data_IF_482742024148
#
_entry.id   IF_482742024148
#
_cell.length_a   1.000
_cell.length_b   1.000
_cell.length_c   1.000
_cell.angle_alpha   90.00
_cell.angle_beta   90.00
_cell.angle_gamma   90.00
#
_symmetry.space_group_name_H-M   'P 1'
#
loop_
_entity.id
_entity.type
_entity.pdbx_description
1 polymer ?
#
# COMPACT_ATOMS: atom_id res chain seq x y z
N UNK A 1 69.41 -1.15 -26.82
CA UNK A 1 68.32 -0.57 -27.49
C UNK A 1 67.81 -1.46 -27.75
N UNK A 2 66.62 -1.44 -26.35
CA UNK A 2 65.93 -0.14 -26.03
C UNK A 2 64.47 -0.67 -27.07
N UNK A 3 63.40 -0.86 -26.34
CA UNK A 3 61.97 -0.60 -26.35
C UNK A 3 61.41 -1.19 -27.38
N UNK A 4 59.99 -1.87 -27.10
CA UNK A 4 58.73 -2.04 -26.74
C UNK A 4 58.18 -1.02 -27.13
N UNK A 5 57.34 -1.18 -28.53
CA UNK A 5 56.39 -0.66 -28.59
C UNK A 5 54.99 -1.71 -28.84
N UNK A 6 54.12 -1.62 -27.93
CA UNK A 6 52.45 -1.13 -27.92
C UNK A 6 51.81 -1.40 -28.91
N UNK A 7 50.60 -2.05 -29.11
CA UNK A 7 49.54 -2.70 -28.09
C UNK A 7 48.93 -3.39 -28.34
N UNK A 8 48.72 -3.96 -27.66
CA UNK A 8 47.47 -4.92 -27.18
C UNK A 8 46.21 -4.22 -26.27
N UNK A 9 45.28 -4.37 -27.19
CA UNK A 9 44.16 -3.58 -26.82
C UNK A 9 43.21 -4.43 -26.13
N UNK A 10 43.02 -3.80 -24.69
CA UNK A 10 41.93 -4.57 -24.02
C UNK A 10 40.98 -5.46 -24.88
N UNK A 11 40.65 -6.37 -25.20
CA UNK A 11 39.46 -7.24 -24.80
C UNK A 11 38.25 -6.73 -24.05
N UNK A 12 36.99 -6.33 -24.73
CA UNK A 12 35.90 -6.23 -23.87
C UNK A 12 35.58 -7.23 -22.46
N UNK A 13 36.05 -6.45 -21.48
CA UNK A 13 35.39 -7.54 -20.67
C UNK A 13 34.24 -7.04 -20.14
N UNK A 14 33.25 -8.37 -20.24
CA UNK A 14 31.80 -8.64 -19.95
C UNK A 14 32.11 -8.37 -18.29
N UNK A 15 32.06 -7.60 -17.77
CA UNK A 15 32.06 -7.72 -16.40
C UNK A 15 30.80 -8.58 -15.96
N UNK A 16 30.63 -9.41 -14.93
CA UNK A 16 29.74 -10.42 -14.78
C UNK A 16 29.03 -9.64 -13.67
N UNK A 17 28.08 -8.64 -13.77
CA UNK A 17 27.25 -8.75 -13.04
C UNK A 17 26.14 -8.05 -13.81
N UNK A 18 25.03 -8.70 -14.36
CA UNK A 18 24.04 -8.73 -14.32
C UNK A 18 23.37 -10.35 -14.64
N UNK A 19 22.30 -10.38 -14.03
CA UNK A 19 21.75 -12.05 -14.12
C UNK A 19 21.94 -12.08 -12.59
N UNK A 20 21.26 -11.73 -11.35
CA UNK A 20 20.54 -12.21 -10.30
C UNK A 20 19.90 -11.02 -10.06
N UNK A 21 18.69 -10.85 -10.09
CA UNK A 21 17.75 -10.14 -8.95
C UNK A 21 15.99 -10.38 -9.19
N UNK A 22 16.09 -11.73 -10.04
CA UNK A 22 14.90 -12.56 -10.20
C UNK A 22 14.39 -13.45 -9.12
N UNK A 23 15.36 -13.76 -7.71
CA UNK A 23 14.73 -14.90 -6.91
C UNK A 23 14.68 -14.36 -5.53
N UNK A 24 14.07 -13.44 -5.26
CA UNK A 24 13.36 -13.15 -4.08
C UNK A 24 11.95 -13.11 -3.81
N UNK A 25 11.46 -13.25 -5.05
CA UNK A 25 9.81 -13.89 -4.73
C UNK A 25 9.64 -15.29 -4.84
N UNK A 26 10.07 -16.28 -4.81
CA UNK A 26 9.69 -18.01 -4.72
C UNK A 26 10.14 -18.13 -3.36
N UNK A 27 10.71 -17.62 -2.47
CA UNK A 27 10.90 -17.93 -0.93
C UNK A 27 10.44 -18.66 -0.35
N UNK A 28 9.10 -17.74 0.49
CA UNK A 28 7.85 -18.61 1.07
C UNK A 28 7.32 -19.78 0.31
N UNK A 29 7.09 -20.01 -0.60
CA UNK A 29 6.57 -20.87 -0.97
C UNK A 29 7.29 -21.79 -1.39
N UNK A 30 8.66 -22.13 -1.63
CA UNK A 30 9.58 -23.26 -1.61
C UNK A 30 10.00 -23.78 -0.20
N UNK A 31 10.23 -23.25 0.74
CA UNK A 31 10.30 -23.22 2.06
C UNK A 31 9.15 -23.98 2.92
N UNK A 32 7.97 -23.72 2.79
CA UNK A 32 7.00 -24.71 3.03
C UNK A 32 6.56 -26.23 1.82
N UNK A 33 7.07 -25.83 0.86
CA UNK A 33 7.01 -27.13 0.01
C UNK A 33 8.25 -28.34 0.47
N UNK A 34 9.34 -27.74 0.95
CA UNK A 34 10.56 -28.88 1.71
C UNK A 34 10.68 -29.07 2.84
N UNK A 35 9.54 -28.69 3.71
CA UNK A 35 8.98 -29.49 5.02
C UNK A 35 8.46 -30.39 4.78
N UNK A 36 7.77 -30.58 4.04
CA UNK A 36 6.65 -31.56 3.82
C UNK A 36 7.40 -33.13 4.12
N UNK A 37 8.27 -33.65 3.79
CA UNK A 37 8.62 -34.96 3.18
C UNK A 37 10.00 -35.39 4.80
N UNK A 38 10.17 -34.13 5.43
CA UNK A 38 11.16 -34.30 6.23
C UNK A 38 10.68 -34.86 7.89
N UNK A 39 9.18 -34.52 7.76
CA UNK A 39 7.90 -35.14 9.37
C UNK A 39 7.83 -36.45 8.77
N UNK A 40 7.34 -36.33 7.38
CA UNK A 40 6.78 -38.35 7.18
C UNK A 40 7.46 -39.08 7.77
N UNK A 41 8.44 -39.21 8.73
CA UNK A 41 8.87 -40.63 9.57
C UNK A 41 8.58 -40.25 10.82
N UNK A 42 7.69 -39.52 11.19
CA UNK A 42 6.94 -39.88 12.97
C UNK A 42 5.97 -40.18 12.78
N UNK A 43 5.56 -41.41 13.83
CA UNK A 43 4.72 -42.07 14.04
C UNK A 43 3.79 -40.99 15.00
N UNK A 44 3.12 -40.05 14.68
CA UNK A 44 2.27 -39.45 15.21
C UNK A 44 1.09 -38.48 14.59
N UNK A 45 0.49 -37.78 15.37
CA UNK A 45 -0.84 -36.78 14.64
C UNK A 45 -0.20 -35.52 14.35
N UNK A 46 -0.29 -35.15 12.86
CA UNK A 46 0.23 -34.18 12.26
C UNK A 46 -1.35 -33.37 11.88
N UNK A 47 -0.89 -31.70 11.95
CA UNK A 47 -2.04 -31.04 12.12
C UNK A 47 -1.30 -30.37 10.64
N UNK A 48 -2.32 -30.17 9.75
CA UNK A 48 -1.61 -29.39 8.40
C UNK A 48 -2.78 -28.21 8.06
N UNK A 49 -2.59 -26.91 7.40
CA UNK A 49 -3.39 -25.73 6.91
C UNK A 49 -3.57 -26.43 5.83
N UNK A 50 -5.53 -26.19 5.89
CA UNK A 50 -6.08 -26.58 4.76
C UNK A 50 -5.80 -25.72 3.10
N UNK A 51 -6.52 -25.50 2.81
CA UNK A 51 -6.17 -24.48 1.56
C UNK A 51 -5.93 -22.51 2.42
N UNK A 52 -5.06 -22.15 1.69
CA UNK A 52 -4.99 -20.54 1.97
C UNK A 52 -6.34 -19.84 2.13
N UNK A 53 -6.85 -18.43 3.00
CA UNK A 53 -7.79 -18.19 2.67
C UNK A 53 -7.55 -17.33 1.60
N UNK A 54 -8.81 -16.82 0.88
CA UNK A 54 -8.23 -15.84 0.12
C UNK A 54 -8.36 -14.44 0.60
N UNK A 55 -8.04 -13.38 -0.03
CA UNK A 55 -7.52 -12.30 0.77
C UNK A 55 -9.01 -11.25 0.76
N UNK A 56 -8.83 -10.91 2.34
CA UNK A 56 -10.15 -10.24 3.06
C UNK A 56 -9.70 -9.06 3.66
N UNK A 57 -10.92 -8.36 3.13
CA UNK A 57 -11.02 -7.11 3.77
C UNK A 57 -10.52 -6.76 5.29
N UNK A 58 -10.50 -5.71 5.85
CA UNK A 58 -10.05 -5.22 6.59
C UNK A 58 -11.48 -5.65 7.55
N UNK A 59 -11.18 -6.27 9.05
CA UNK A 59 -12.50 -6.23 9.69
C UNK A 59 -14.15 -7.37 9.73
N UNK A 60 -13.29 -7.96 8.69
CA UNK A 60 -14.44 -8.89 7.59
C UNK A 60 -14.09 -10.35 8.17
N UNK A 61 -15.16 -10.70 8.60
CA UNK A 61 -14.96 -12.64 7.98
C UNK A 61 -13.81 -13.03 7.28
N UNK A 62 -13.39 -13.73 8.23
CA UNK A 62 -12.14 -14.47 7.10
C UNK A 62 -13.21 -15.69 6.49
N UNK A 63 -13.24 -15.84 5.03
CA UNK A 63 -13.75 -16.80 4.37
C UNK A 63 -13.38 -18.77 4.95
N UNK A 64 -13.16 -19.33 3.87
CA UNK A 64 -12.52 -20.60 3.88
C UNK A 64 -11.56 -20.34 4.68
N UNK A 65 -11.23 -21.25 5.80
CA UNK A 65 -10.10 -21.60 6.81
C UNK A 65 -10.34 -22.59 7.62
N UNK A 66 -9.10 -23.65 7.50
CA UNK A 66 -9.32 -25.12 8.19
C UNK A 66 -8.15 -25.38 8.70
N UNK A 67 -8.20 -26.56 9.81
CA UNK A 67 -6.77 -27.55 9.42
C UNK A 67 -7.46 -28.60 9.31
N UNK A 68 -6.37 -29.53 9.24
CA UNK A 68 -6.35 -31.01 8.86
C UNK A 68 -5.45 -31.84 9.58
N UNK A 69 -6.24 -32.68 10.38
CA UNK A 69 -5.72 -33.60 11.71
C UNK A 69 -5.64 -35.57 10.50
N UNK A 70 -4.48 -35.80 10.58
CA UNK A 70 -4.12 -36.59 10.29
C UNK A 70 -3.17 -37.31 11.20
N UNK A 71 -3.11 -38.82 11.14
CA UNK A 71 -2.05 -40.05 11.81
C UNK A 71 -2.15 -40.67 10.67
N UNK A 72 -0.42 -41.05 10.76
CA UNK A 72 -0.23 -41.73 9.36
C UNK A 72 -1.43 -42.03 8.08
N UNK A 73 -1.44 -40.30 7.79
CA UNK A 73 -2.24 -40.40 6.48
C UNK A 73 -4.20 -40.33 7.27
N UNK A 74 -4.68 -40.80 7.88
CA UNK A 74 -5.66 -41.63 8.38
C UNK A 74 -6.37 -40.23 8.80
N UNK A 75 -7.38 -40.09 8.93
CA UNK A 75 -8.27 -38.50 9.20
C UNK A 75 -8.14 -39.26 10.94
N UNK A 76 -7.86 -38.00 12.19
CA UNK A 76 -8.05 -38.18 13.53
C UNK A 76 -9.50 -37.07 14.09
N UNK A 77 -10.44 -37.73 14.36
CA UNK A 77 -11.59 -37.34 14.94
C UNK A 77 -11.50 -37.18 16.39
N UNK A 78 -12.34 -35.83 16.57
CA UNK A 78 -12.25 -35.28 17.90
C UNK A 78 -11.11 -34.83 18.10
N UNK A 79 -10.06 -34.65 17.77
CA UNK A 79 -8.76 -34.24 17.85
C UNK A 79 -8.67 -32.77 18.29
N UNK A 80 -8.79 -32.32 20.09
CA UNK A 80 -8.93 -30.94 20.14
C UNK A 80 -7.54 -30.12 19.48
N UNK A 81 -7.63 -29.29 19.46
CA UNK A 81 -6.55 -28.23 18.91
C UNK A 81 -7.25 -27.19 19.39
N UNK A 82 -5.75 -26.12 20.13
CA UNK A 82 -5.53 -24.36 20.66
C UNK A 82 -5.32 -23.71 19.11
N UNK A 83 -6.18 -22.67 19.25
CA UNK A 83 -6.13 -21.77 17.77
C UNK A 83 -5.98 -20.56 18.51
N UNK A 84 -4.80 -19.77 17.74
CA UNK A 84 -4.16 -18.67 18.37
C UNK A 84 -4.19 -18.05 17.20
N UNK A 85 -4.94 -16.69 17.61
CA UNK A 85 -4.95 -15.38 16.49
C UNK A 85 -3.72 -14.55 16.91
N UNK A 86 -3.27 -13.99 15.72
CA UNK A 86 -2.56 -12.90 15.68
C UNK A 86 -2.15 -12.21 17.15
N UNK A 87 -1.07 -11.86 16.91
CA UNK A 87 -1.08 -10.45 18.20
C UNK A 87 -1.61 -9.27 18.44
N UNK A 88 -2.02 -8.82 19.39
CA UNK A 88 -2.86 -7.34 19.13
C UNK A 88 -2.35 -6.57 17.52
N UNK A 89 -3.20 -6.29 17.64
CA UNK A 89 -2.84 -4.70 16.87
C UNK A 89 -2.47 -3.46 17.64
N UNK A 90 -1.93 -2.44 17.00
CA UNK A 90 -1.65 -0.48 17.83
C UNK A 90 -2.72 -0.64 18.00
N UNK A 91 -2.23 0.32 19.28
CA UNK A 91 -3.34 0.96 19.88
C UNK A 91 -3.99 2.11 19.03
N UNK A 92 -5.55 1.86 19.34
CA UNK A 92 -6.72 2.59 18.07
C UNK A 92 -7.50 1.99 17.30
N UNK A 93 -6.02 0.84 17.17
CA UNK A 93 -7.19 0.07 16.06
C UNK A 93 -7.65 -1.49 16.59
N UNK A 94 -8.24 -1.86 15.80
CA UNK A 94 -9.01 -3.15 15.79
C UNK A 94 -8.11 -4.43 15.50
N UNK A 95 -8.15 -5.19 16.58
CA UNK A 95 -7.21 -6.43 16.57
C UNK A 95 -8.40 -7.85 15.96
N UNK A 96 -7.64 -9.17 15.19
CA UNK A 96 -8.38 -10.04 14.84
C UNK A 96 -9.09 -10.56 16.19
N UNK A 97 -9.85 -10.84 16.48
CA UNK A 97 -11.27 -11.80 17.13
C UNK A 97 -11.62 -12.93 16.46
N UNK A 98 -12.43 -13.22 17.12
CA UNK A 98 -13.39 -14.37 17.30
C UNK A 98 -15.03 -13.87 16.95
N UNK A 99 -16.20 -14.45 16.33
CA UNK A 99 -17.04 -14.01 16.18
C UNK A 99 -17.85 -13.62 17.79
N UNK A 100 -17.62 -13.82 18.42
CA UNK A 100 -17.87 -13.48 19.69
C UNK A 100 -16.98 -12.62 20.28
N UNK A 101 -16.14 -11.87 19.80
CA UNK A 101 -15.39 -10.24 20.09
C UNK A 101 -14.35 -11.13 21.01
N UNK A 102 -14.27 -11.81 21.10
CA UNK A 102 -13.05 -12.37 22.39
C UNK A 102 -11.66 -12.46 21.50
N UNK A 103 -10.70 -12.37 21.87
CA UNK A 103 -9.06 -12.69 21.52
C UNK A 103 -8.30 -13.52 21.80
N UNK A 104 -8.62 -14.15 23.40
CA UNK A 104 -8.04 -15.71 24.16
C UNK A 104 -7.88 -16.40 22.79
N UNK A 105 -7.10 -17.28 23.14
CA UNK A 105 -7.01 -18.69 22.30
C UNK A 105 -8.18 -19.65 22.59
N UNK A 106 -8.63 -20.61 21.34
CA UNK A 106 -10.03 -21.03 21.64
C UNK A 106 -9.70 -22.45 20.82
N UNK A 107 -10.50 -23.59 21.74
CA UNK A 107 -10.14 -25.09 21.56
C UNK A 107 -11.13 -25.54 20.67
N UNK A 108 -10.83 -25.76 20.02
CA UNK A 108 -11.98 -26.51 18.64
C UNK A 108 -11.47 -27.87 18.51
N UNK A 109 -12.27 -29.27 18.04
CA UNK A 109 -12.20 -30.42 17.94
C UNK A 109 -12.61 -30.34 16.26
N UNK A 110 -11.83 -31.50 15.90
CA UNK A 110 -11.62 -32.14 14.47
C UNK A 110 -13.23 -32.70 14.37
N UNK A 111 -13.95 -33.23 13.11
CA UNK A 111 -14.90 -33.55 13.00
C UNK A 111 -14.32 -35.24 12.21
N UNK A 112 -15.27 -35.86 11.98
CA UNK A 112 -15.17 -37.27 11.54
C UNK A 112 -13.81 -37.49 10.53
N UNK A 113 -14.31 -36.22 9.64
CA UNK A 113 -12.95 -35.90 8.20
C UNK A 113 -11.73 -35.52 8.75
N UNK A 114 -11.62 -35.35 10.25
CA UNK A 114 -9.93 -34.86 10.67
C UNK A 114 -10.14 -33.41 10.81
N UNK A 115 -10.99 -32.33 10.31
CA UNK A 115 -11.30 -31.12 9.44
C UNK A 115 -11.44 -30.15 11.06
N UNK A 116 -11.06 -29.36 11.25
CA UNK A 116 -11.33 -27.93 12.45
C UNK A 116 -11.73 -27.23 11.37
N UNK A 117 -13.23 -26.80 10.98
CA UNK A 117 -13.47 -25.99 10.35
C UNK A 117 -13.39 -24.04 11.27
N UNK A 118 -12.66 -23.56 10.55
CA UNK A 118 -12.58 -22.28 11.21
C UNK A 118 -13.36 -21.04 10.47
N UNK A 119 -14.08 -21.39 9.41
CA UNK A 119 -14.78 -20.47 8.66
C UNK A 119 -15.88 -19.35 9.05
N UNK A 120 -15.22 -18.26 9.20
CA UNK A 120 -16.51 -17.22 9.46
C UNK A 120 -16.25 -16.94 11.17
N UNK A 121 -15.43 -17.75 11.98
CA UNK A 121 -15.23 -18.11 13.34
C UNK A 121 -14.38 -16.54 13.80
N UNK A 122 -13.58 -16.25 12.81
CA UNK A 122 -12.17 -15.40 13.05
C UNK A 122 -12.65 -13.94 12.02
N UNK A 123 -12.83 -12.94 12.88
CA UNK A 123 -12.46 -11.65 12.02
C UNK A 123 -11.44 -10.83 12.04
N UNK A 124 -11.05 -10.45 10.93
CA UNK A 124 -10.18 -9.94 10.83
C UNK A 124 -9.62 -8.58 11.55
N UNK A 125 -8.40 -8.39 11.32
CA UNK A 125 -7.95 -7.18 11.94
C UNK A 125 -8.35 -5.66 11.21
N UNK A 126 -8.21 -4.66 11.87
CA UNK A 126 -8.14 -3.26 10.89
C UNK A 126 -7.05 -2.73 9.60
N UNK A 127 -6.16 -4.04 10.22
CA UNK A 127 -4.93 -3.53 9.64
C UNK A 127 -4.52 -3.95 8.75
N UNK A 128 -4.19 -3.39 7.62
CA UNK A 128 -3.77 -4.85 6.39
C UNK A 128 -2.37 -5.11 6.46
N UNK A 129 -2.14 -6.61 5.52
CA UNK A 129 -0.86 -7.09 5.77
C UNK A 129 -1.22 -8.58 6.03
N UNK A 130 -0.37 -9.31 5.97
CA UNK A 130 -0.03 -10.57 6.29
C UNK A 130 -0.01 -11.46 7.60
N UNK A 131 -1.07 -11.86 7.83
CA UNK A 131 -0.93 -12.68 9.23
C UNK A 131 -1.13 -13.69 9.49
N UNK A 132 -0.58 -14.45 10.56
CA UNK A 132 -0.24 -15.88 10.86
C UNK A 132 -1.21 -16.06 11.91
N UNK A 133 -2.69 -17.16 11.25
CA UNK A 133 -2.71 -17.90 12.49
C UNK A 133 -2.70 -19.57 13.28
N UNK A 134 -2.36 -19.76 14.30
CA UNK A 134 -1.58 -20.60 14.52
C UNK A 134 -2.56 -21.68 15.30
N UNK A 135 -2.69 -23.03 14.75
CA UNK A 135 -3.46 -23.90 15.40
C UNK A 135 -2.70 -25.20 15.99
N UNK A 136 -2.48 -25.45 17.20
CA UNK A 136 -1.66 -26.47 17.99
C UNK A 136 -2.60 -27.74 18.39
N UNK A 137 -2.19 -28.77 18.28
CA UNK A 137 -2.77 -29.82 18.71
C UNK A 137 -2.79 -30.25 20.59
N UNK A 138 -3.41 -29.97 20.84
CA UNK A 138 -3.97 -29.45 22.18
C UNK A 138 -3.02 -31.17 23.29
N UNK A 139 -2.70 -30.29 24.64
CA UNK A 139 -2.13 -29.27 25.12
C UNK A 139 -0.79 -28.71 24.58
N UNK A 140 -0.07 -29.51 24.20
CA UNK A 140 1.66 -29.21 23.76
C UNK A 140 2.12 -30.05 22.29
N UNK A 141 1.25 -30.24 21.95
CA UNK A 141 1.66 -31.61 20.80
C UNK A 141 2.19 -30.47 19.26
N UNK A 142 2.20 -30.83 17.73
CA UNK A 142 2.71 -30.55 16.97
C UNK A 142 1.70 -29.03 16.35
N UNK A 143 2.49 -28.29 15.64
CA UNK A 143 2.14 -26.90 15.10
C UNK A 143 1.84 -27.00 13.78
N UNK A 144 0.68 -25.82 13.05
CA UNK A 144 0.63 -25.19 11.93
C UNK A 144 -0.01 -24.21 12.11
N UNK A 145 -0.03 -23.79 10.95
CA UNK A 145 -0.22 -22.21 10.86
C UNK A 145 -0.75 -21.73 9.26
N UNK A 146 -1.54 -21.14 9.04
CA UNK A 146 -2.20 -20.63 7.73
C UNK A 146 -2.15 -19.47 8.32
N UNK A 147 -2.12 -18.59 6.88
CA UNK A 147 -1.98 -16.90 6.38
C UNK A 147 -2.91 -16.28 5.73
N UNK A 148 -3.04 -15.47 6.69
CA UNK A 148 -4.65 -14.82 6.59
C UNK A 148 -3.96 -13.68 5.68
N UNK A 149 -4.40 -13.26 4.65
CA UNK A 149 -4.06 -11.94 4.61
C UNK A 149 -5.32 -10.74 3.97
N UNK A 150 -5.29 -9.77 5.17
CA UNK A 150 -5.95 -8.69 4.79
C UNK A 150 -5.50 -7.71 4.04
N UNK A 151 -6.36 -7.42 3.09
CA UNK A 151 -6.47 -6.33 1.75
C UNK A 151 -6.52 -4.69 2.48
N UNK A 152 -5.86 -4.00 1.59
CA UNK A 152 -6.09 -3.00 1.23
C UNK A 152 -4.37 -1.94 1.67
N UNK A 153 -4.14 -0.73 2.05
CA UNK A 153 -2.98 0.06 1.95
C UNK A 153 -3.81 1.04 3.25
N UNK A 154 -2.65 1.05 4.16
CA UNK A 154 -2.33 1.81 5.32
C UNK A 154 -1.38 3.15 4.93
N UNK A 155 -2.68 4.09 5.66
CA UNK A 155 -2.54 5.67 5.21
C UNK A 155 -1.88 5.98 6.18
N UNK A 156 -0.49 6.49 6.39
CA UNK A 156 0.42 7.27 7.40
C UNK A 156 -0.28 8.44 7.82
N UNK A 157 0.58 9.02 8.68
CA UNK A 157 -0.13 10.48 8.80
C UNK A 157 0.80 12.00 7.89
N UNK A 158 0.18 12.97 7.69
CA UNK A 158 0.98 13.82 7.06
C UNK A 158 2.36 13.23 6.62
N UNK A 159 3.04 13.50 5.48
CA UNK A 159 4.28 13.11 5.68
C UNK A 159 5.36 14.57 5.84
N UNK A 160 4.93 14.99 4.71
CA UNK A 160 5.47 16.34 4.33
C UNK A 160 4.40 17.63 4.09
N UNK A 161 5.04 18.70 3.61
CA UNK A 161 4.68 20.08 3.26
C UNK A 161 3.75 21.16 4.00
N UNK A 162 3.24 22.03 3.16
CA UNK A 162 2.82 23.16 4.13
C UNK A 162 1.50 22.53 4.95
N UNK A 163 1.32 23.39 5.93
CA UNK A 163 -0.37 23.18 6.42
C UNK A 163 -1.72 23.28 5.50
N UNK A 164 -2.08 21.97 5.29
CA UNK A 164 -3.81 22.34 4.41
C UNK A 164 -3.15 21.91 3.09
N UNK A 165 -1.98 21.82 2.68
CA UNK A 165 -1.04 21.23 0.98
C UNK A 165 -0.70 19.79 1.26
N UNK A 166 -0.30 19.10 2.29
CA UNK A 166 0.84 18.23 2.64
C UNK A 166 0.14 16.99 1.95
N UNK A 167 1.28 16.37 1.70
CA UNK A 167 1.55 14.67 1.17
C UNK A 167 1.30 14.16 1.83
N UNK A 168 0.53 12.38 1.85
CA UNK A 168 0.72 11.33 2.59
C UNK A 168 1.34 10.69 2.61
N UNK A 169 1.99 9.48 3.28
CA UNK A 169 2.87 8.25 3.03
C UNK A 169 1.62 7.25 3.33
N UNK A 170 1.85 6.35 2.27
CA UNK A 170 1.06 5.44 2.23
C UNK A 170 1.87 3.69 1.82
N UNK A 171 1.61 2.73 2.81
CA UNK A 171 2.23 1.88 2.70
C UNK A 171 1.52 0.33 2.37
N UNK A 172 1.83 -0.94 1.63
CA UNK A 172 1.34 -1.72 1.47
C UNK A 172 0.90 -2.67 2.54
N UNK A 173 1.44 -2.38 3.62
CA UNK A 173 1.06 -2.85 4.94
C UNK A 173 1.10 -2.12 6.02
N UNK A 174 0.64 -2.41 6.99
CA UNK A 174 1.04 -1.77 8.19
C UNK A 174 2.47 -1.50 9.05
N UNK A 175 2.51 -0.25 8.89
CA UNK A 175 4.15 -0.92 9.94
C UNK A 175 4.19 -0.83 10.93
N UNK A 176 5.10 -1.83 11.15
CA UNK A 176 5.22 -2.41 12.60
C UNK A 176 5.41 -1.28 14.07
N UNK A 177 5.66 0.02 13.34
CA UNK A 177 5.64 1.24 14.60
C UNK A 177 5.07 2.48 13.47
N UNK A 178 3.78 2.30 13.79
CA UNK A 178 2.84 3.18 12.94
C UNK A 178 3.30 4.89 12.99
N UNK A 179 4.38 5.12 14.43
CA UNK A 179 4.08 6.77 14.53
C UNK A 179 5.80 6.68 14.50
N UNK A 180 6.33 5.59 14.17
CA UNK A 180 7.98 5.85 12.88
C UNK A 180 7.74 4.88 11.89
N UNK A 181 6.73 4.96 10.84
CA UNK A 181 6.46 4.16 9.71
C UNK A 181 8.04 4.30 8.85
N UNK A 182 8.78 4.43 8.76
CA UNK A 182 9.92 4.77 7.73
C UNK A 182 9.27 5.35 6.69
N UNK A 183 10.36 5.33 5.15
CA UNK A 183 9.78 5.41 4.22
C UNK A 183 8.61 4.60 3.63
N UNK A 184 7.85 5.64 2.65
CA UNK A 184 6.53 4.92 2.33
C UNK A 184 6.31 4.43 0.99
N UNK A 185 5.76 3.12 0.70
CA UNK A 185 6.04 2.29 -0.27
C UNK A 185 5.84 3.63 -1.99
N UNK A 186 3.99 4.19 -1.36
CA UNK A 186 3.84 5.38 -2.16
C UNK A 186 3.31 6.79 -1.29
N UNK A 187 3.20 8.05 -2.21
CA UNK A 187 2.73 8.92 -1.37
C UNK A 187 1.33 9.40 -2.22
N UNK A 188 0.38 10.25 -1.18
CA UNK A 188 -1.27 10.18 -2.03
C UNK A 188 -1.02 11.71 -1.98
N UNK A 189 -1.82 12.47 -2.89
CA UNK A 189 -2.31 14.08 -2.85
C UNK A 189 -4.40 13.84 -2.58
N UNK A 190 -4.51 14.92 -1.80
CA UNK A 190 -5.85 14.96 -1.68
C UNK A 190 -6.28 14.84 -2.81
N UNK A 191 -7.69 14.43 -3.24
CA UNK A 191 -8.40 14.66 -4.53
C UNK A 191 -10.04 15.80 -4.07
N UNK A 192 -9.95 16.09 -2.98
CA UNK A 192 -11.30 17.04 -2.70
C UNK A 192 -10.87 18.13 -1.49
N UNK A 193 -10.72 18.88 -1.54
CA UNK A 193 -10.27 20.16 -1.10
C UNK A 193 -11.27 20.56 0.29
N UNK A 194 -12.00 20.52 0.32
CA UNK A 194 -13.02 20.89 1.32
C UNK A 194 -13.21 19.72 2.57
N UNK A 195 -12.75 18.63 2.34
CA UNK A 195 -12.73 17.36 2.47
C UNK A 195 -11.27 16.89 3.65
N UNK A 196 -11.27 16.47 5.13
CA UNK A 196 -10.65 16.47 5.74
C UNK A 196 -10.24 14.89 5.74
N UNK A 197 -8.56 15.15 5.19
CA UNK A 197 -7.76 13.39 5.28
C UNK A 197 -7.99 12.91 6.75
N UNK A 198 -8.19 11.35 7.20
CA UNK A 198 -7.86 10.60 7.86
C UNK A 198 -6.69 9.86 7.51
N UNK A 199 -5.43 9.44 8.87
CA UNK A 199 -4.24 8.68 8.41
C UNK A 199 -4.23 8.00 9.71
N UNK A 200 -2.87 6.80 9.78
CA UNK A 200 -3.11 5.59 11.03
C UNK A 200 -4.60 5.36 10.54
N UNK A 201 -5.10 4.44 9.21
CA UNK A 201 -5.87 3.83 9.31
C UNK A 201 -5.55 2.96 8.13
N UNK A 202 -6.30 1.69 7.98
CA UNK A 202 -6.96 1.28 6.65
C UNK A 202 -7.87 1.51 5.17
N UNK A 203 -7.37 1.95 3.92
CA UNK A 203 -7.58 2.56 3.46
C UNK A 203 -8.32 1.52 2.05
N UNK A 204 -9.20 1.60 1.11
CA UNK A 204 -9.31 0.69 0.23
C UNK A 204 -8.49 1.20 -1.07
N UNK A 205 -7.62 0.86 -2.37
CA UNK A 205 -6.81 1.42 -3.38
C UNK A 205 -7.75 1.18 -4.54
N UNK A 206 -8.11 1.89 -5.55
CA UNK A 206 -8.94 0.93 -6.44
C UNK A 206 -8.10 2.33 -8.16
N UNK A 207 -9.58 1.66 -8.82
CA UNK A 207 -9.30 2.74 -9.83
C UNK A 207 -10.31 3.84 -9.96
N UNK A 208 -10.29 4.93 -11.23
CA UNK A 208 -11.25 5.70 -10.65
C UNK A 208 -12.64 5.78 -10.12
N UNK A 209 -13.27 4.26 -10.52
CA UNK A 209 -14.37 4.19 -10.59
C UNK A 209 -14.59 3.83 -8.72
N UNK A 210 -13.29 3.60 -7.78
CA UNK A 210 -13.54 3.64 -6.36
C UNK A 210 -13.14 5.57 -6.07
N UNK A 211 -13.69 5.93 -6.61
CA UNK A 211 -13.78 7.06 -6.42
C UNK A 211 -15.14 7.50 -5.26
N UNK A 212 -15.16 8.08 -3.72
CA UNK A 212 -16.38 8.44 -3.37
C UNK A 212 -16.77 9.16 -3.10
N UNK A 213 -16.00 9.94 -3.23
CA UNK A 213 -16.29 11.62 -3.37
C UNK A 213 -16.98 12.39 -4.40
N UNK A 214 -17.36 13.57 -4.20
CA UNK A 214 -18.51 14.32 -5.29
C UNK A 214 -17.74 15.29 -5.57
N UNK A 215 -17.14 15.76 -6.69
CA UNK A 215 -17.19 16.68 -7.29
C UNK A 215 -16.11 16.33 -8.89
N UNK A 216 -15.38 17.03 -9.34
CA UNK A 216 -15.32 16.83 -10.81
C UNK A 216 -14.30 16.05 -11.39
N UNK A 217 -13.53 15.20 -10.76
CA UNK A 217 -12.77 14.20 -10.93
C UNK A 217 -13.12 13.31 -11.96
N UNK A 218 -14.80 12.56 -11.77
CA UNK A 218 -14.74 11.75 -12.32
C UNK A 218 -15.89 12.46 -13.37
N UNK A 219 -16.16 13.47 -13.39
CA UNK A 219 -17.13 14.05 -14.60
C UNK A 219 -16.56 14.17 -15.74
N UNK A 220 -15.65 13.98 -16.21
CA UNK A 220 -15.01 14.26 -17.28
C UNK A 220 -13.09 13.37 -17.50
N UNK A 221 -13.57 12.53 -18.41
CA UNK A 221 -11.83 11.60 -18.61
C UNK A 221 -10.85 12.47 -18.92
N UNK A 222 -11.35 13.52 -18.86
CA UNK A 222 -10.51 14.79 -19.12
C UNK A 222 -9.82 15.37 -18.53
N UNK A 223 -10.37 15.50 -17.63
CA UNK A 223 -10.22 16.33 -15.47
C UNK A 223 -9.32 15.06 -15.13
N UNK A 224 -9.40 13.72 -15.10
CA UNK A 224 -8.50 12.58 -14.66
C UNK A 224 -7.29 12.84 -15.34
N UNK A 225 -7.30 12.78 -16.94
CA UNK A 225 -5.75 12.57 -17.29
C UNK A 225 -5.60 14.01 -16.85
N UNK A 226 -5.47 14.86 -16.72
CA UNK A 226 -5.19 16.25 -16.25
C UNK A 226 -4.62 15.90 -14.88
N UNK A 227 -5.19 15.20 -14.23
CA UNK A 227 -4.59 14.98 -12.89
C UNK A 227 -3.86 14.02 -12.61
N UNK A 228 -3.15 13.15 -13.81
CA UNK A 228 -2.64 12.14 -14.06
C UNK A 228 -1.54 12.66 -14.14
N UNK A 229 -1.53 13.78 -15.59
CA UNK A 229 -0.29 14.46 -15.97
C UNK A 229 0.46 15.21 -15.02
N UNK A 230 -0.12 15.55 -13.99
CA UNK A 230 -0.05 16.58 -12.83
C UNK A 230 0.96 15.86 -12.13
N UNK A 231 0.51 14.62 -11.09
CA UNK A 231 0.91 13.51 -10.63
C UNK A 231 2.01 12.89 -11.05
N UNK A 232 2.31 12.99 -12.47
CA UNK A 232 3.48 12.11 -13.19
C UNK A 232 4.32 12.81 -12.94
N UNK A 233 4.51 14.46 -13.57
CA UNK A 233 5.37 15.78 -13.86
C UNK A 233 5.30 16.25 -12.82
N UNK A 234 5.00 16.21 -11.88
CA UNK A 234 5.45 16.52 -10.54
C UNK A 234 6.02 16.05 -9.28
N UNK A 235 6.44 16.28 -8.32
CA UNK A 235 6.82 15.68 -7.11
C UNK A 235 5.72 14.64 -6.86
N UNK A 236 6.24 13.59 -6.15
CA UNK A 236 7.10 12.87 -6.47
C UNK A 236 7.29 11.76 -7.44
N UNK A 237 6.53 12.02 -8.51
CA UNK A 237 6.45 11.28 -9.65
C UNK A 237 7.43 11.49 -10.53
N UNK A 238 8.22 12.76 -10.40
CA UNK A 238 9.87 12.48 -10.94
C UNK A 238 10.68 13.28 -9.59
N UNK A 239 11.40 13.44 -9.64
CA UNK A 239 12.45 14.04 -8.63
C UNK A 239 12.08 15.57 -8.47
N UNK A 240 12.39 15.97 -7.22
CA UNK A 240 12.65 17.41 -6.84
C UNK A 240 13.61 17.78 -8.00
N UNK A 241 14.93 17.28 -8.33
CA UNK A 241 15.98 18.42 -8.96
C UNK A 241 15.53 18.16 -10.20
N UNK A 242 14.77 17.13 -11.13
CA UNK A 242 13.99 17.56 -12.19
C UNK A 242 12.88 18.29 -12.66
N UNK A 243 11.80 17.82 -11.22
CA UNK A 243 10.96 19.40 -11.49
C UNK A 243 11.08 20.27 -11.76
N UNK A 244 12.02 21.02 -10.35
CA UNK A 244 12.92 22.32 -10.22
C UNK A 244 13.64 22.80 -11.59
N UNK A 245 14.17 21.55 -12.20
CA UNK A 245 14.98 22.63 -13.56
C UNK A 245 13.75 23.25 -14.25
N UNK A 246 12.79 22.34 -14.72
CA UNK A 246 11.45 22.06 -15.96
C UNK A 246 10.88 23.34 -15.07
N UNK A 247 10.80 23.48 -13.83
CA UNK A 247 9.69 25.23 -13.60
C UNK A 247 10.93 26.38 -13.42
N UNK A 248 12.44 25.86 -13.05
CA UNK A 248 12.99 26.96 -13.55
C UNK A 248 13.62 27.91 -14.82
N UNK A 249 13.40 26.89 -16.18
CA UNK A 249 13.15 27.15 -17.41
C UNK A 249 12.05 27.56 -17.71
N UNK A 250 10.55 27.34 -17.26
CA UNK A 250 9.56 27.90 -17.46
C UNK A 250 9.25 29.28 -17.34
N UNK A 251 9.61 29.39 -15.71
CA UNK A 251 9.79 30.81 -15.35
C UNK A 251 10.72 31.89 -15.69
N UNK A 252 11.95 31.36 -16.10
CA UNK A 252 12.68 32.15 -16.87
C UNK A 252 11.55 32.69 -18.29
N UNK A 253 11.31 31.56 -18.90
CA UNK A 253 10.19 32.34 -19.95
C UNK A 253 9.06 32.98 -19.88
N UNK A 254 8.50 33.03 -18.79
CA UNK A 254 6.97 33.41 -18.53
C UNK A 254 7.68 34.80 -17.70
N UNK A 255 8.85 34.75 -17.42
CA UNK A 255 9.54 36.21 -16.27
C UNK A 255 8.57 36.26 -15.21
N UNK A 256 8.54 34.82 -14.97
CA UNK A 256 8.01 34.46 -13.39
C UNK A 256 9.38 34.53 -12.31
N UNK A 257 9.21 35.31 -10.78
CA UNK A 257 10.03 35.34 -9.87
C UNK A 257 10.27 33.35 -9.59
N UNK A 258 11.45 32.81 -9.90
CA UNK A 258 12.19 31.88 -9.38
C UNK A 258 13.65 31.97 -9.21
N UNK A 259 14.21 31.95 -7.60
CA UNK A 259 14.91 32.96 -6.56
C UNK A 259 15.56 31.23 -6.89
N UNK A 260 15.58 30.13 -6.44
CA UNK A 260 16.11 28.41 -5.63
C UNK A 260 15.44 27.58 -6.14
N UNK A 261 16.14 26.84 -6.41
CA UNK A 261 15.91 25.39 -6.57
C UNK A 261 14.40 25.36 -5.37
N UNK A 262 13.62 24.33 -6.01
CA UNK A 262 12.33 23.86 -5.48
C UNK A 262 13.00 23.65 -3.74
N UNK A 263 11.88 23.72 -2.95
CA UNK A 263 12.15 22.84 -2.09
C UNK A 263 11.12 22.04 -2.00
N UNK A 264 11.22 20.77 -1.20
CA UNK A 264 9.57 19.70 -1.45
C UNK A 264 9.11 19.66 -0.91
N UNK A 265 8.52 21.20 -0.14
CA UNK A 265 7.20 21.89 0.78
C UNK A 265 6.44 22.26 -0.57
N UNK A 266 7.05 23.17 -1.44
CA UNK A 266 7.36 24.24 -2.64
C UNK A 266 6.43 23.24 -3.31
N UNK A 267 6.93 22.11 -4.07
CA UNK A 267 6.72 21.42 -5.39
C UNK A 267 5.41 20.65 -4.35
N UNK A 268 5.12 20.46 -3.56
CA UNK A 268 4.27 19.53 -2.82
C UNK A 268 2.61 20.38 -2.64
N UNK A 269 2.70 21.38 -2.39
CA UNK A 269 2.13 22.96 -2.62
C UNK A 269 1.49 23.44 -3.92
N UNK A 270 2.43 23.24 -4.98
CA UNK A 270 1.68 23.50 -6.13
C UNK A 270 1.25 22.27 -6.43
N UNK A 271 1.30 20.96 -6.40
CA UNK A 271 0.77 20.02 -7.14
C UNK A 271 -0.75 19.48 -6.44
N UNK A 272 -0.72 19.57 -5.36
CA UNK A 272 -1.90 19.86 -4.03
C UNK A 272 -3.15 21.06 -4.78
N UNK A 273 -2.35 21.94 -5.09
CA UNK A 273 -3.07 23.19 -5.62
C UNK A 273 -3.57 22.70 -6.85
N UNK A 274 -2.68 22.46 -7.86
CA UNK A 274 -2.85 21.90 -9.52
C UNK A 274 -3.98 21.24 -9.14
N UNK A 275 -3.96 20.58 -8.61
CA UNK A 275 -4.52 18.46 -8.53
C UNK A 275 -6.16 19.66 -8.36
N UNK A 276 -6.51 20.38 -6.90
CA UNK A 276 -7.88 21.01 -6.59
C UNK A 276 -8.37 22.40 -7.66
N UNK A 277 -7.61 22.34 -8.66
CA UNK A 277 -7.63 23.57 -9.54
C UNK A 277 -8.55 22.86 -10.24
N UNK A 278 -8.18 21.51 -10.67
CA UNK A 278 -9.20 20.90 -11.59
C UNK A 278 -10.19 20.30 -11.13
N UNK A 279 -10.15 18.94 -10.02
CA UNK A 279 -10.81 18.61 -9.15
C UNK A 279 -12.41 19.28 -8.39
N UNK A 280 -11.99 20.26 -7.84
CA UNK A 280 -12.74 21.07 -7.04
C UNK A 280 -13.50 22.55 -7.71
N UNK A 281 -12.76 22.90 -8.48
CA UNK A 281 -12.79 24.23 -9.26
C UNK A 281 -13.17 23.98 -10.97
N UNK A 282 -13.56 25.38 -11.64
CA UNK A 282 -13.67 25.52 -12.87
C UNK A 282 -12.99 26.82 -13.40
N UNK A 283 -12.67 27.76 -12.43
CA UNK A 283 -11.83 28.50 -12.30
C UNK A 283 -10.38 28.85 -11.52
N UNK A 284 -9.48 29.23 -11.57
CA UNK A 284 -8.26 29.65 -11.16
C UNK A 284 -8.79 30.62 -9.76
N UNK A 285 -8.24 30.27 -8.74
CA UNK A 285 -8.47 30.39 -7.67
C UNK A 285 -7.45 31.23 -6.99
N UNK A 286 -7.47 32.40 -5.93
CA UNK A 286 -6.42 33.21 -5.67
C UNK A 286 -5.54 32.47 -4.32
N UNK A 287 -5.10 31.05 -4.84
CA UNK A 287 -4.39 30.45 -3.73
C UNK A 287 -3.24 31.09 -3.13
N UNK A 288 -3.05 31.00 -1.76
CA UNK A 288 -2.33 31.57 -0.91
C UNK A 288 -1.05 30.74 -0.97
N UNK A 289 -0.32 30.66 -2.18
CA UNK A 289 1.13 30.55 -2.27
C UNK A 289 2.05 30.68 -0.81
N UNK A 290 2.85 29.52 -0.23
CA UNK A 290 3.83 30.47 0.75
C UNK A 290 5.00 30.75 -0.02
N UNK A 291 5.09 30.66 -1.11
CA UNK A 291 6.18 30.87 -1.47
C UNK A 291 6.27 31.19 -3.32
N UNK A 292 7.28 32.13 -3.65
CA UNK A 292 7.01 32.45 -4.85
C UNK A 292 7.32 31.42 -5.82
N UNK A 293 8.04 30.67 -5.34
CA UNK A 293 8.26 29.33 -5.95
C UNK A 293 7.41 28.18 -6.06
N UNK A 294 6.39 28.29 -5.14
CA UNK A 294 5.54 27.53 -5.14
C UNK A 294 4.55 27.85 -6.31
N UNK A 295 4.35 29.57 -6.10
CA UNK A 295 3.41 29.92 -7.66
C UNK A 295 3.89 29.41 -8.75
N UNK A 296 5.23 29.36 -8.98
CA UNK A 296 6.11 29.42 -10.20
C UNK A 296 5.50 27.58 -10.49
N UNK A 297 5.87 27.00 -9.71
CA UNK A 297 5.64 25.33 -9.89
C UNK A 297 4.17 25.09 -10.10
N UNK A 298 3.35 26.11 -9.59
CA UNK A 298 1.99 25.23 -10.11
C UNK A 298 1.51 26.01 -11.51
N UNK A 299 2.15 27.17 -11.74
CA UNK A 299 2.01 28.25 -12.46
C UNK A 299 2.49 26.99 -14.31
N UNK A 300 3.64 26.62 -13.92
CA UNK A 300 3.99 25.28 -14.59
C UNK A 300 3.36 24.49 -15.28
N UNK A 301 2.82 23.52 -13.77
CA UNK A 301 2.02 22.42 -14.06
C UNK A 301 0.79 23.08 -14.73
N UNK A 302 0.09 23.88 -14.47
CA UNK A 302 -1.00 24.18 -15.25
C UNK A 302 -1.24 24.87 -16.60
N UNK A 303 -0.14 25.26 -16.77
CA UNK A 303 0.06 26.11 -18.04
C UNK A 303 0.75 25.31 -19.30
N UNK A 304 0.86 23.82 -18.79
CA UNK A 304 1.16 22.75 -19.94
C UNK A 304 0.12 21.53 -20.09
N UNK A 305 -0.52 21.93 -19.23
CA UNK A 305 -1.61 21.00 -19.51
C UNK A 305 -3.33 21.84 -19.94
N UNK A 306 -3.35 22.89 -20.08
CA UNK A 306 -3.66 23.85 -21.19
C UNK A 306 -3.27 24.33 -22.48
N UNK A 307 -2.12 23.74 -22.30
CA UNK A 307 -1.39 23.06 -24.14
C UNK A 307 -1.74 21.59 -24.11
N UNK A 308 -2.79 21.05 -23.91
CA UNK A 308 -3.30 19.66 -24.29
C UNK A 308 -2.38 18.69 -23.82
N UNK A 309 -1.07 18.62 -22.45
CA UNK A 309 -0.92 17.19 -21.96
C UNK A 309 -1.39 16.96 -21.30
N UNK A 310 -1.91 15.83 -21.36
CA UNK A 310 -2.44 14.58 -20.49
C UNK A 310 -1.93 13.47 -20.06
N UNK A 311 -2.06 12.49 -18.82
CA UNK A 311 -1.17 11.87 -18.72
C UNK A 311 -2.18 10.36 -18.60
N UNK A 312 -1.78 9.50 -18.10
CA UNK A 312 -2.82 7.88 -18.38
C UNK A 312 -2.08 7.09 -17.24
N UNK A 313 -3.01 6.51 -16.47
CA UNK A 313 -2.83 5.54 -15.30
C UNK A 313 -1.84 4.39 -15.48
N UNK A 314 -0.89 4.69 -14.92
CA UNK A 314 0.62 3.38 -14.79
C UNK A 314 0.76 2.95 -13.16
N UNK A 315 0.59 1.36 -13.65
CA UNK A 315 0.70 0.89 -11.75
C UNK A 315 -0.36 1.35 -11.42
N UNK A 316 0.25 1.40 -10.13
CA UNK A 316 -0.61 2.33 -8.68
C UNK A 316 -0.49 3.43 -8.70
N UNK A 317 -0.04 4.12 -9.51
CA UNK A 317 0.71 5.73 -9.81
C UNK A 317 -1.37 6.02 -10.45
N UNK A 318 -1.67 6.80 -10.10
CA UNK A 318 -3.41 7.57 -10.14
C UNK A 318 -4.24 6.29 -9.25
N UNK A 319 -4.65 5.35 -8.71
CA UNK A 319 -5.02 4.45 -8.31
C UNK A 319 -5.66 5.48 -7.31
N UNK A 320 -7.05 5.47 -7.07
CA UNK A 320 -7.43 6.32 -5.88
C UNK A 320 -7.52 5.43 -4.66
N UNK A 321 -7.21 5.98 -3.19
CA UNK A 321 -7.40 5.64 -1.86
C UNK A 321 -8.89 6.26 -1.46
N UNK A 322 -9.61 5.58 -0.86
CA UNK A 322 -10.71 6.19 0.34
C UNK A 322 -10.64 5.41 1.45
N UNK A 323 -10.25 6.50 2.17
CA UNK A 323 -10.31 6.53 3.87
C UNK A 323 -12.09 6.21 4.47
N UNK A 324 -11.83 5.51 5.48
CA UNK A 324 -13.12 5.52 6.00
C UNK A 324 -13.00 6.58 6.90
N UNK A 325 -14.29 7.09 7.75
CA UNK A 325 -14.60 7.88 8.72
C UNK A 325 -14.33 7.61 10.31
N UNK A 326 -14.01 6.09 10.37
CA UNK A 326 -13.68 5.37 11.90
C UNK A 326 -12.90 3.94 11.23
N UNK A 327 -11.99 3.49 12.30
CA UNK A 327 -11.69 1.93 12.45
C UNK A 327 -12.81 1.20 11.96
N UNK A 328 -12.43 0.17 10.73
CA UNK A 328 -13.28 -0.46 10.68
C UNK A 328 -14.70 -0.18 9.71
N UNK A 329 -14.51 1.08 9.92
CA UNK A 329 -15.39 1.55 8.81
C UNK A 329 -15.43 1.17 6.92
N UNK A 330 -16.79 0.75 6.31
CA UNK A 330 -16.58 1.18 5.17
C UNK A 330 -16.83 2.06 4.45
N UNK A 331 -15.59 2.47 3.75
CA UNK A 331 -16.02 3.79 3.07
C UNK A 331 -17.19 4.03 2.08
N UNK A 332 -17.92 5.03 1.96
CA UNK A 332 -19.09 5.32 1.04
C UNK A 332 -19.09 6.47 0.42
N UNK A 333 -20.07 6.66 -0.30
CA UNK A 333 -20.45 8.14 -0.63
C UNK A 333 -20.27 9.16 0.80
N UNK A 334 -21.13 8.69 1.32
CA UNK A 334 -21.67 9.70 2.57
C UNK A 334 -21.07 9.40 3.97
N UNK A 335 -19.95 8.42 4.14
CA UNK A 335 -19.02 8.11 4.96
C UNK A 335 -17.42 7.67 5.07
N UNK A 336 -16.98 8.11 3.72
CA UNK A 336 -15.33 8.33 3.31
C UNK A 336 -14.55 9.54 4.37
N UNK A 337 -13.94 9.57 4.72
CA UNK A 337 -12.91 10.69 4.89
C UNK A 337 -12.66 11.48 4.24
N UNK A 338 -11.87 10.87 3.01
CA UNK A 338 -11.35 11.71 2.13
C UNK A 338 -11.50 10.54 1.05
N UNK A 339 -11.04 11.14 -0.31
CA UNK A 339 -10.07 10.50 -1.53
C UNK A 339 -9.05 11.02 -1.80
N UNK A 340 -8.13 10.01 -1.86
CA UNK A 340 -6.38 10.68 -2.51
C UNK A 340 -5.88 9.73 -3.68
N UNK A 341 -5.22 10.39 -4.69
CA UNK A 341 -4.52 10.00 -5.73
C UNK A 341 -3.02 9.51 -5.65
N UNK A 342 -2.85 8.11 -5.44
CA UNK A 342 -1.37 7.53 -5.11
C UNK A 342 -0.60 7.61 -6.52
N UNK A 343 1.04 8.42 -5.60
CA UNK A 343 1.79 8.33 -6.85
C UNK A 343 3.16 7.68 -6.02
N UNK A 344 3.49 6.82 -6.91
CA UNK A 344 4.61 6.06 -6.62
C UNK A 344 5.93 7.15 -7.05
N UNK A 345 6.99 7.31 -6.20
CA UNK A 345 7.99 7.96 -6.45
C UNK A 345 9.47 7.72 -7.43
N UNK A 346 9.60 8.64 -7.65
CA UNK A 346 10.69 8.48 -8.88
C UNK A 346 11.98 7.96 -8.50
#
# INVERSE_FOLDING_TARGET
>A
MEQLDNEHGPKKALTRRTIVKGAAWSLPVIAAASAVPAYAASNGVVIAPGSQPAPTGVCTPVGSIAFTITNNGTPVANQAIIVTLPSAAPAGQSSFHWDDNTTAPKTFVSDANGVVDLTSHIITSSTPGTYTVLGQISPNGATSSIQVMVSGVWMGALQQGYGGTGIHGVYNSTPADPSNPGAPDYFSYCVEHNVSAKSNLAATAGGLGSFLGSNYLTGSSDIYSKVLWIIQNSYPGITLSAFSAAVAADAAAASRPFTAPLSANDAIEATQYAIWRYTDLTFDANWNFQTPNSAAAYWYLIGQINAGMRGTQSGSTGLITSEATTVCGTPTGGSHAQSQILVVPA
#
